data_IF_861939297062
#
_entry.id   IF_861939297062
#
_cell.length_a   1.000
_cell.length_b   1.000
_cell.length_c   1.000
_cell.angle_alpha   90.00
_cell.angle_beta   90.00
_cell.angle_gamma   90.00
#
_symmetry.space_group_name_H-M   'P 1'
#
loop_
_entity.id
_entity.type
_entity.pdbx_description
1 polymer ?
#
# COMPACT_ATOMS: atom_id res chain seq x y z
N UNK A 1 5.67 7.72 -11.14
CA UNK A 1 5.01 9.03 -10.42
C UNK A 1 6.79 9.91 -9.97
N UNK A 2 6.86 10.68 -10.41
CA UNK A 2 7.98 11.89 -10.35
C UNK A 2 7.28 13.16 -9.36
N UNK A 3 8.22 13.71 -8.69
CA UNK A 3 8.25 14.37 -7.56
C UNK A 3 9.25 15.81 -7.76
N UNK A 4 8.84 16.80 -7.23
CA UNK A 4 9.99 18.24 -7.69
C UNK A 4 11.02 17.33 -6.60
N UNK A 5 11.14 17.01 -6.20
CA UNK A 5 12.33 16.17 -4.94
C UNK A 5 12.63 15.32 -5.38
N UNK A 6 13.90 14.95 -4.66
CA UNK A 6 14.81 13.48 -4.84
C UNK A 6 14.20 12.67 -4.23
N UNK A 7 13.54 11.75 -4.90
CA UNK A 7 12.57 10.33 -4.25
C UNK A 7 13.80 9.49 -3.84
N UNK A 8 14.93 9.29 -4.73
CA UNK A 8 16.12 8.14 -4.35
C UNK A 8 16.47 8.07 -3.61
N UNK A 9 16.95 9.92 -3.24
CA UNK A 9 17.36 10.39 -1.68
C UNK A 9 16.76 10.01 -0.58
N UNK A 10 15.15 10.01 -0.43
CA UNK A 10 14.28 9.86 0.42
C UNK A 10 13.90 8.48 0.41
N UNK A 11 14.16 7.86 -0.37
CA UNK A 11 13.27 6.49 -0.14
C UNK A 11 14.71 5.57 -0.69
N UNK A 12 15.45 5.32 0.23
CA UNK A 12 16.79 4.61 -0.63
C UNK A 12 16.72 3.25 -1.03
N UNK A 13 15.50 2.50 0.01
CA UNK A 13 15.48 1.22 -0.30
C UNK A 13 14.05 1.13 -2.05
N UNK A 14 14.28 0.03 -2.43
CA UNK A 14 13.44 -0.70 -3.53
C UNK A 14 12.13 -0.59 -3.17
N UNK A 15 11.56 -1.01 -2.07
CA UNK A 15 10.52 -1.35 -1.12
C UNK A 15 11.03 -0.18 0.64
N UNK A 16 9.66 0.90 0.28
CA UNK A 16 9.99 1.90 1.86
C UNK A 16 8.73 1.22 2.55
N UNK A 17 8.89 0.96 4.14
CA UNK A 17 7.54 0.65 5.09
C UNK A 17 7.44 2.04 6.20
N UNK A 18 6.24 2.28 5.56
CA UNK A 18 5.80 3.36 6.36
C UNK A 18 4.59 3.28 7.42
N UNK A 19 5.00 3.75 8.55
CA UNK A 19 3.73 3.94 9.50
C UNK A 19 3.32 5.17 9.83
N UNK A 20 2.12 5.47 10.82
CA UNK A 20 1.23 6.23 11.40
C UNK A 20 2.50 7.25 11.57
N UNK A 21 3.86 7.19 11.92
CA UNK A 21 4.66 8.17 12.34
C UNK A 21 5.12 9.10 10.96
N UNK A 22 5.46 8.39 9.51
CA UNK A 22 5.77 8.61 8.85
C UNK A 22 7.36 9.38 8.54
N UNK A 23 8.12 8.32 9.31
CA UNK A 23 8.99 8.91 9.88
C UNK A 23 10.13 8.40 8.49
N UNK A 24 10.96 9.66 7.89
CA UNK A 24 11.62 9.36 7.13
C UNK A 24 12.89 8.07 7.18
N UNK A 25 13.30 7.33 6.16
CA UNK A 25 14.50 6.27 6.93
C UNK A 25 15.74 6.57 7.20
N UNK A 26 15.78 5.72 8.09
CA UNK A 26 17.43 5.82 7.75
C UNK A 26 18.56 6.24 7.08
N UNK A 27 19.24 7.26 6.69
CA UNK A 27 19.91 7.75 5.79
C UNK A 27 21.44 6.83 5.87
N UNK A 28 22.76 7.04 4.91
CA UNK A 28 23.93 6.57 4.97
C UNK A 28 24.89 7.63 5.80
N UNK A 29 25.70 8.05 6.74
CA UNK A 29 26.53 8.62 7.76
C UNK A 29 27.30 9.18 6.49
N UNK A 30 27.08 10.70 6.74
CA UNK A 30 28.04 11.77 5.84
C UNK A 30 27.30 12.42 4.17
N UNK A 31 26.32 12.54 4.25
CA UNK A 31 25.19 13.06 3.52
C UNK A 31 24.63 14.51 4.48
N UNK A 32 24.43 15.30 3.73
CA UNK A 32 24.45 17.06 3.88
C UNK A 32 23.14 17.01 3.92
N UNK A 33 22.41 16.74 5.08
CA UNK A 33 20.84 16.71 4.86
C UNK A 33 20.43 18.03 5.14
N UNK A 34 18.91 17.76 4.64
CA UNK A 34 17.79 18.85 4.49
C UNK A 34 17.19 18.58 6.35
N UNK A 35 16.43 19.56 6.51
CA UNK A 35 16.09 19.33 7.75
C UNK A 35 14.99 18.22 8.36
N UNK A 36 14.75 17.55 9.02
CA UNK A 36 14.13 16.49 9.13
C UNK A 36 12.50 16.91 9.01
N UNK A 37 12.25 17.72 9.09
CA UNK A 37 10.95 18.17 9.18
C UNK A 37 10.54 18.51 7.78
N UNK A 38 10.86 18.52 6.54
CA UNK A 38 11.21 18.86 5.33
C UNK A 38 10.79 17.12 4.43
N UNK A 39 11.67 16.76 4.82
CA UNK A 39 11.73 14.98 5.05
C UNK A 39 10.64 14.33 5.29
N UNK A 40 9.93 14.98 6.23
CA UNK A 40 8.77 14.26 6.38
C UNK A 40 7.56 15.17 5.86
N UNK A 41 7.51 15.99 4.96
CA UNK A 41 6.34 16.64 4.48
C UNK A 41 6.55 16.27 3.32
N UNK A 42 7.62 16.11 2.74
CA UNK A 42 7.88 15.18 1.29
C UNK A 42 7.46 13.67 1.39
N UNK A 43 7.35 13.11 2.56
CA UNK A 43 6.82 12.08 2.32
C UNK A 43 5.77 11.73 2.81
N UNK A 44 4.72 13.00 3.40
CA UNK A 44 3.23 13.47 3.12
C UNK A 44 2.62 13.81 1.86
N UNK A 45 3.38 14.29 1.09
CA UNK A 45 3.37 14.75 -0.18
C UNK A 45 3.21 13.62 -1.11
N UNK A 46 4.17 12.45 -0.85
CA UNK A 46 3.96 11.16 -1.83
C UNK A 46 2.64 10.43 -1.40
N UNK A 47 2.60 10.34 -0.23
CA UNK A 47 1.60 9.25 0.38
C UNK A 47 0.28 10.01 0.08
N UNK A 48 0.09 11.59 -0.20
CA UNK A 48 -1.33 12.42 -0.51
C UNK A 48 -0.96 12.11 -2.33
N UNK A 49 -0.35 12.20 -2.82
CA UNK A 49 -0.54 12.12 -4.23
C UNK A 49 -0.53 10.55 -4.91
N UNK A 50 -0.17 9.55 -3.96
CA UNK A 50 -0.58 8.19 -4.84
C UNK A 50 -1.77 7.94 -3.82
N UNK A 51 -2.33 8.59 -2.95
CA UNK A 51 -3.98 8.30 -2.48
C UNK A 51 -4.54 8.79 -3.72
N UNK A 52 -4.41 10.44 -4.03
CA UNK A 52 -5.18 10.61 -5.39
C UNK A 52 -5.26 9.75 -6.28
N UNK A 53 -3.96 9.69 -6.78
CA UNK A 53 -3.68 8.58 -7.88
C UNK A 53 -4.46 7.46 -7.69
N UNK A 54 -4.41 6.41 -6.79
CA UNK A 54 -5.29 5.52 -6.64
C UNK A 54 -7.25 5.78 -6.65
N UNK A 55 -7.36 6.43 -6.10
CA UNK A 55 -8.79 7.15 -6.29
C UNK A 55 -9.39 7.59 -7.20
N UNK A 56 -8.50 8.20 -8.28
CA UNK A 56 -8.94 7.96 -9.80
C UNK A 56 -8.74 6.62 -10.55
N UNK A 57 -7.83 5.75 -10.44
CA UNK A 57 -7.79 4.71 -10.70
C UNK A 57 -9.11 3.76 -10.37
N UNK A 58 -9.70 3.48 -9.24
CA UNK A 58 -10.68 2.84 -9.02
C UNK A 58 -11.83 3.88 -8.86
N UNK A 59 -11.79 4.94 -9.30
CA UNK A 59 -13.20 5.75 -9.49
C UNK A 59 -13.93 6.32 -8.15
N UNK A 60 -13.09 6.28 -7.66
CA UNK A 60 -13.73 7.10 -5.80
C UNK A 60 -13.94 8.31 -6.11
N UNK A 61 -14.77 8.73 -5.35
CA UNK A 61 -15.15 10.20 -5.27
C UNK A 61 -13.77 11.33 -4.30
N UNK A 62 -12.76 10.73 -3.77
CA UNK A 62 -12.26 11.12 -2.43
C UNK A 62 -11.17 9.95 -2.15
N UNK A 63 -9.89 10.05 -2.18
CA UNK A 63 -8.96 9.33 -1.37
C UNK A 63 -9.22 8.45 -0.10
N UNK A 64 -9.12 7.27 -0.33
CA UNK A 64 -9.25 6.51 0.99
C UNK A 64 -8.05 6.49 1.89
N UNK A 65 -6.43 7.02 0.83
CA UNK A 65 -5.24 7.08 1.33
C UNK A 65 -5.08 8.68 1.57
N UNK A 66 -4.27 8.95 2.66
CA UNK A 66 -3.61 10.54 2.60
C UNK A 66 -2.08 10.14 3.87
N UNK A 67 -1.23 11.50 4.36
CA UNK A 67 -0.99 11.31 5.19
C UNK A 67 -1.45 11.94 6.59
N UNK A 68 -2.67 12.73 6.65
CA UNK A 68 -3.45 12.70 7.35
C UNK A 68 -4.33 11.39 8.03
N UNK A 69 -4.62 10.52 7.22
CA UNK A 69 -5.32 9.25 7.15
C UNK A 69 -4.38 8.18 8.07
N UNK A 70 -3.10 7.95 7.63
CA UNK A 70 -2.02 7.70 8.03
C UNK A 70 -1.64 7.67 9.33
N UNK A 71 -1.74 9.26 9.73
CA UNK A 71 -1.16 9.83 11.32
C UNK A 71 -2.35 9.61 12.38
N UNK A 72 -3.56 9.22 11.39
CA UNK A 72 -4.44 9.44 12.64
C UNK A 72 -4.84 7.67 12.53
N UNK A 73 -4.19 6.67 11.78
CA UNK A 73 -4.98 5.05 12.47
C UNK A 73 -3.67 4.43 12.24
N UNK A 74 -3.46 3.25 12.49
CA UNK A 74 -2.78 1.87 12.69
C UNK A 74 -2.74 1.49 11.58
N UNK A 75 -1.95 2.07 10.46
CA UNK A 75 -1.73 1.64 8.92
C UNK A 75 -0.58 1.97 8.70
N UNK A 76 -0.18 0.23 8.31
CA UNK A 76 1.36 -0.04 7.21
C UNK A 76 0.88 0.57 5.92
N UNK A 77 1.63 1.33 5.33
CA UNK A 77 2.10 1.26 3.58
C UNK A 77 3.59 1.15 3.18
N UNK A 78 3.47 -0.20 2.51
CA UNK A 78 4.19 -0.36 1.62
C UNK A 78 4.65 0.11 0.60
N UNK A 79 5.73 1.29 -0.08
CA UNK A 79 5.67 1.96 -1.42
C UNK A 79 7.26 1.73 -2.14
N UNK A 80 6.50 1.42 -3.43
CA UNK A 80 7.56 0.65 -4.22
C UNK A 80 8.06 1.88 -4.92
N UNK A 81 9.73 1.91 -5.01
CA UNK A 81 10.33 3.15 -6.21
C UNK A 81 10.78 2.13 -7.10
N UNK A 82 10.74 3.04 -8.44
CA UNK A 82 11.99 2.39 -9.27
C UNK A 82 13.39 3.03 -9.20
N UNK A 83 13.86 1.51 -9.44
CA UNK A 83 15.59 1.86 -9.16
C UNK A 83 16.32 1.31 -10.38
N UNK A 84 15.82 1.47 -11.52
CA UNK A 84 16.30 1.22 -12.49
C UNK A 84 15.89 2.16 -13.63
N UNK A 85 15.72 3.16 -13.45
CA UNK A 85 15.86 4.39 -14.30
C UNK A 85 16.70 4.96 -14.28
N UNK A 86 17.41 5.15 -15.93
CA UNK A 86 18.54 5.79 -16.18
C UNK A 86 18.51 6.85 -17.51
N UNK A 87 18.73 8.26 -17.55
CA UNK A 87 19.52 8.29 -16.62
C UNK A 87 18.98 9.19 -15.63
N UNK A 88 19.93 9.07 -14.10
CA UNK A 88 19.95 9.71 -12.85
C UNK A 88 18.83 10.80 -12.50
N UNK A 89 17.18 10.39 -12.82
CA UNK A 89 16.86 11.31 -12.26
C UNK A 89 16.18 11.49 -11.00
N UNK A 90 15.23 12.23 -10.53
CA UNK A 90 15.22 12.31 -9.09
C UNK A 90 14.46 10.77 -8.63
N UNK A 91 14.34 9.90 -8.90
CA UNK A 91 13.73 8.43 -8.68
C UNK A 91 12.07 8.53 -8.95
N UNK A 92 11.22 7.79 -9.32
CA UNK A 92 10.12 7.69 -9.66
C UNK A 92 9.53 6.56 -8.81
N UNK A 93 8.54 6.92 -7.92
CA UNK A 93 7.48 5.93 -7.08
C UNK A 93 6.68 5.06 -8.15
N UNK A 94 6.65 3.71 -8.12
CA UNK A 94 5.67 2.39 -9.19
C UNK A 94 4.61 2.92 -8.21
N UNK A 95 4.37 2.57 -7.19
CA UNK A 95 3.06 2.36 -6.76
C UNK A 95 2.94 1.78 -5.13
N UNK A 96 2.27 1.75 -4.40
CA UNK A 96 1.94 1.29 -2.99
C UNK A 96 0.80 0.34 -2.12
N UNK A 97 1.47 -0.52 -1.26
CA UNK A 97 0.16 -1.57 -0.63
C UNK A 97 -0.10 -0.58 0.83
N UNK A 98 -1.37 -0.60 1.27
CA UNK A 98 -1.46 -0.11 2.73
C UNK A 98 -2.48 -1.00 2.98
N UNK A 99 -2.11 -1.54 4.60
CA UNK A 99 -2.40 -2.81 5.20
C UNK A 99 -2.76 -2.22 6.84
N UNK A 100 -4.01 -2.58 7.44
CA UNK A 100 -4.28 -2.32 8.86
C UNK A 100 -5.26 -3.26 9.30
N UNK A 101 -4.62 -3.54 10.88
CA UNK A 101 -5.98 -4.28 11.64
C UNK A 101 -7.09 -4.03 11.61
N UNK A 102 -8.45 -4.17 11.18
CA UNK A 102 -9.74 -3.56 11.43
C UNK A 102 -10.75 -5.22 12.16
N UNK A 103 -11.34 -4.44 13.24
CA UNK A 103 -12.02 -5.44 13.62
C UNK A 103 -13.67 -5.95 12.93
N UNK A 104 -14.22 -6.52 12.82
CA UNK A 104 -14.96 -6.61 11.29
C UNK A 104 -16.07 -7.91 11.99
N UNK A 105 -17.32 -7.56 11.47
CA UNK A 105 -18.60 -9.22 11.86
C UNK A 105 -17.94 -9.28 10.78
N UNK A 106 -17.93 -10.72 10.84
CA UNK A 106 -17.67 -11.50 9.81
C UNK A 106 -18.91 -12.93 10.02
N UNK A 107 -19.60 -12.93 8.41
CA UNK A 107 -20.20 -14.52 8.57
C UNK A 107 -19.38 -15.61 8.05
N UNK A 108 -19.61 -16.41 8.62
CA UNK A 108 -19.39 -17.91 8.49
C UNK A 108 -20.09 -18.37 7.33
N UNK A 109 -20.01 -19.35 7.10
CA UNK A 109 -20.96 -20.85 6.41
C UNK A 109 -21.50 -21.37 6.99
N UNK A 110 -22.49 -20.76 8.29
CA UNK A 110 -23.22 -21.53 9.13
C UNK A 110 -24.49 -19.76 9.54
N UNK A 111 -24.18 -19.00 8.92
CA UNK A 111 -24.91 -18.01 8.48
C UNK A 111 -24.82 -16.76 10.42
N UNK A 112 -23.51 -17.30 10.97
CA UNK A 112 -23.09 -16.73 12.13
C UNK A 112 -22.20 -15.84 11.99
N UNK A 113 -22.88 -14.49 12.90
CA UNK A 113 -21.50 -13.07 13.11
C UNK A 113 -20.64 -13.11 14.03
N UNK A 114 -19.25 -13.73 13.96
CA UNK A 114 -18.57 -13.74 14.14
C UNK A 114 -17.05 -12.25 14.31
N UNK A 115 -17.15 -11.61 15.46
CA UNK A 115 -15.92 -10.73 15.71
C UNK A 115 -15.02 -11.41 15.24
N UNK A 116 -13.83 -10.60 14.31
CA UNK A 116 -12.84 -10.88 14.14
C UNK A 116 -11.92 -9.38 14.04
N UNK A 117 -10.95 -9.79 14.09
CA UNK A 117 -9.67 -8.29 13.85
C UNK A 117 -8.47 -8.64 12.90
N UNK A 118 -8.81 -9.43 11.54
CA UNK A 118 -7.55 -9.79 10.63
C UNK A 118 -6.43 -8.95 10.26
N UNK A 119 -5.75 -9.14 9.55
CA UNK A 119 -4.96 -7.82 8.69
C UNK A 119 -5.88 -7.53 7.07
N UNK A 120 -6.33 -6.70 7.08
CA UNK A 120 -6.80 -6.11 6.38
C UNK A 120 -5.88 -5.22 5.21
N UNK A 121 -6.44 -5.86 3.35
CA UNK A 121 -5.82 -4.98 2.72
C UNK A 121 -6.69 -4.00 2.50
N UNK A 122 -6.30 -2.77 2.55
CA UNK A 122 -7.10 -1.46 2.56
C UNK A 122 -6.47 -0.35 1.48
N UNK A 123 -5.91 -0.43 0.44
CA UNK A 123 -5.61 0.16 -0.50
C UNK A 123 -4.34 -0.17 -1.24
N UNK A 124 -4.45 -0.45 -2.50
CA UNK A 124 -3.41 -1.10 -3.36
C UNK A 124 -3.37 -0.37 -5.10
N UNK A 125 -2.36 -0.03 -5.14
CA UNK A 125 -2.19 0.89 -6.35
C UNK A 125 -0.91 0.50 -6.98
N UNK A 126 -0.93 0.43 -8.63
CA UNK A 126 0.56 0.32 -9.15
C UNK A 126 0.23 1.29 -10.73
N UNK A 127 1.15 2.34 -10.51
CA UNK A 127 0.90 3.34 -11.84
C UNK A 127 0.68 2.18 -12.94
N UNK A 128 -0.34 3.08 -13.65
CA UNK A 128 -0.67 2.32 -14.60
C UNK A 128 -0.39 2.24 -16.22
N UNK A 129 1.07 2.80 -16.57
CA UNK A 129 1.66 2.33 -17.76
C UNK A 129 2.66 1.03 -16.92
N UNK A 130 3.09 0.92 -15.54
CA UNK A 130 3.52 -0.40 -14.67
C UNK A 130 2.72 -1.37 -14.00
N UNK A 131 1.60 -0.93 -14.71
CA UNK A 131 0.35 -2.35 -14.37
C UNK A 131 0.85 -3.37 -15.15
N UNK A 132 0.83 -4.93 -14.80
CA UNK A 132 1.06 -5.91 -15.39
C UNK A 132 2.67 -6.34 -15.49
N UNK A 133 3.14 -6.13 -15.13
CA UNK A 133 4.46 -6.04 -15.12
C UNK A 133 5.16 -7.02 -14.10
N UNK A 134 4.46 -7.59 -12.95
CA UNK A 134 4.55 -8.14 -11.50
C UNK A 134 4.97 -7.33 -10.63
N UNK A 135 5.40 -6.13 -10.96
CA UNK A 135 5.51 -5.16 -9.32
C UNK A 135 4.63 -5.13 -8.35
N UNK A 136 3.00 -5.42 -8.93
CA UNK A 136 2.04 -5.72 -7.57
C UNK A 136 2.18 -7.38 -6.99
N UNK A 137 2.87 -8.41 -7.43
CA UNK A 137 3.37 -9.75 -6.92
C UNK A 137 4.59 -9.15 -5.91
N UNK A 138 5.44 -8.42 -6.41
CA UNK A 138 6.93 -7.79 -5.49
C UNK A 138 6.50 -7.40 -4.15
N UNK A 139 4.98 -6.37 -4.65
CA UNK A 139 5.07 -5.66 -3.56
C UNK A 139 4.01 -6.48 -2.63
N UNK A 140 3.45 -6.91 -3.03
CA UNK A 140 2.45 -8.15 -2.17
C UNK A 140 3.02 -9.02 -1.19
N UNK A 141 4.29 -9.49 -2.10
CA UNK A 141 5.05 -10.77 -1.40
C UNK A 141 5.54 -10.46 0.16
N UNK A 142 6.38 -8.92 -0.39
CA UNK A 142 7.02 -8.21 0.48
C UNK A 142 5.93 -8.41 2.01
N UNK A 143 4.99 -7.67 1.94
CA UNK A 143 3.96 -7.28 3.09
C UNK A 143 3.73 -8.44 3.54
N UNK A 144 3.38 -9.52 2.99
CA UNK A 144 3.03 -11.08 3.48
C UNK A 144 4.63 -11.19 4.02
N UNK A 145 5.62 -11.45 3.97
CA UNK A 145 6.85 -11.74 4.59
C UNK A 145 7.13 -10.68 5.96
N UNK A 146 6.66 -9.33 5.89
CA UNK A 146 7.35 -8.90 6.83
C UNK A 146 5.57 -8.69 7.78
N UNK A 147 4.83 -8.46 7.96
CA UNK A 147 3.38 -9.15 8.31
C UNK A 147 2.95 -10.44 9.08
N UNK A 148 3.95 -11.24 8.45
CA UNK A 148 4.11 -12.64 8.39
C UNK A 148 2.71 -13.66 8.42
N UNK A 149 1.81 -13.31 7.69
CA UNK A 149 0.77 -13.48 7.41
C UNK A 149 0.57 -14.53 6.00
N UNK A 150 -0.58 -15.59 6.22
CA UNK A 150 -1.06 -16.52 4.47
C UNK A 150 -1.33 -15.41 3.98
N UNK A 151 -1.60 -15.18 2.85
CA UNK A 151 -2.87 -15.04 1.99
C UNK A 151 -4.17 -14.89 2.29
N UNK A 152 -4.46 -16.32 2.73
CA UNK A 152 -6.29 -16.81 3.32
C UNK A 152 -6.27 -16.24 4.14
N UNK A 153 -5.56 -15.42 5.28
CA UNK A 153 -5.53 -15.03 6.55
C UNK A 153 -6.01 -13.40 6.21
N UNK A 154 -5.76 -12.81 5.34
CA UNK A 154 -6.07 -11.40 4.80
C UNK A 154 -7.65 -11.59 4.69
N UNK A 155 -8.60 -9.97 5.41
CA UNK A 155 -9.52 -9.63 4.70
C UNK A 155 -9.45 -8.42 3.85
N UNK A 156 -10.33 -8.16 2.56
CA UNK A 156 -10.35 -7.54 1.30
C UNK A 156 -11.64 -6.37 1.93
N UNK A 157 -10.97 -5.30 2.03
CA UNK A 157 -12.18 -4.09 1.70
C UNK A 157 -12.43 -4.07 0.31
N UNK A 158 -13.95 -3.79 -0.37
CA UNK A 158 -13.75 -3.56 -1.72
C UNK A 158 -13.21 -3.93 -2.77
N UNK A 159 -12.92 -5.59 -2.71
CA UNK A 159 -11.75 -5.66 -3.99
C UNK A 159 -12.33 -5.39 -5.49
N UNK A 160 -11.14 -4.93 -6.09
CA UNK A 160 -11.46 -4.30 -7.28
C UNK A 160 -11.51 -5.84 -8.41
N UNK A 161 -12.01 -5.72 -9.42
CA UNK A 161 -11.78 -6.77 -10.42
C UNK A 161 -10.66 -7.30 -10.55
N UNK A 162 -9.42 -6.32 -10.78
CA UNK A 162 -8.00 -6.31 -10.87
C UNK A 162 -7.35 -6.86 -9.74
N UNK A 163 -8.15 -6.74 -8.46
CA UNK A 163 -7.09 -7.43 -7.45
C UNK A 163 -8.17 -8.98 -7.70
N UNK A 164 -8.72 -9.05 -7.82
CA UNK A 164 -9.81 -10.36 -7.52
C UNK A 164 -8.98 -11.44 -8.32
N UNK A 165 -8.57 -10.98 -9.50
CA UNK A 165 -7.78 -11.45 -10.61
C UNK A 165 -6.40 -12.07 -9.95
N UNK A 166 -5.90 -11.13 -9.51
CA UNK A 166 -4.84 -10.85 -8.94
C UNK A 166 -4.58 -11.88 -7.96
N UNK A 167 -5.38 -11.86 -6.97
CA UNK A 167 -5.35 -13.15 -5.73
C UNK A 167 -5.75 -14.39 -6.46
N UNK A 168 -6.58 -14.40 -7.10
CA UNK A 168 -6.77 -16.09 -7.91
C UNK A 168 -5.60 -16.04 -8.23
N UNK A 169 -4.83 -15.18 -9.50
CA UNK A 169 -3.48 -15.79 -10.38
C UNK A 169 -2.68 -16.64 -9.17
N UNK A 170 -2.16 -15.35 -8.15
CA UNK A 170 -0.78 -15.20 -7.61
C UNK A 170 -0.51 -16.53 -6.53
N UNK A 171 -2.52 -16.35 -5.79
CA UNK A 171 -3.03 -17.36 -4.22
C UNK A 171 -3.59 -18.18 -4.43
N UNK A 172 -4.00 -18.57 -5.37
CA UNK A 172 -5.08 -19.09 -5.44
C UNK A 172 -6.64 -19.05 -4.57
N UNK A 173 -7.04 -17.70 -4.34
CA UNK A 173 -8.16 -17.25 -3.73
C UNK A 173 -9.18 -17.21 -4.66
N UNK A 174 -9.61 -18.16 -4.54
CA UNK A 174 -10.60 -18.26 -5.80
C UNK A 174 -12.07 -18.00 -5.22
N UNK A 175 -12.54 -18.38 -4.10
CA UNK A 175 -13.84 -18.59 -2.91
C UNK A 175 -14.09 -17.23 -2.51
N UNK A 176 -14.73 -16.84 -1.84
CA UNK A 176 -15.00 -15.54 -0.88
C UNK A 176 -16.48 -15.68 -0.27
N UNK A 177 -16.82 -15.86 1.11
CA UNK A 177 -17.85 -15.89 1.56
C UNK A 177 -18.62 -14.30 1.37
N UNK A 178 -19.59 -14.13 0.75
CA UNK A 178 -19.90 -13.47 0.89
C UNK A 178 -20.50 -12.09 1.82
N UNK A 179 -20.06 -11.21 2.34
CA UNK A 179 -20.30 -10.14 3.49
C UNK A 179 -21.30 -9.42 3.35
N UNK A 180 -21.63 -8.94 4.31
CA UNK A 180 -23.10 -7.90 4.60
C UNK A 180 -22.45 -6.64 4.49
N UNK A 181 -21.15 -5.91 4.23
CA UNK A 181 -20.40 -4.63 3.96
C UNK A 181 -19.68 -4.42 3.23
N UNK A 182 -19.72 -5.26 1.94
CA UNK A 182 -18.40 -5.21 1.15
C UNK A 182 -17.25 -5.55 0.83
N UNK A 183 -16.65 -5.90 2.37
CA UNK A 183 -15.63 -7.20 2.31
C UNK A 183 -15.74 -8.55 1.58
N UNK A 184 -14.55 -9.17 1.54
CA UNK A 184 -14.46 -10.06 0.69
C UNK A 184 -13.60 -10.64 1.79
N UNK A 185 -13.91 -12.27 2.47
CA UNK A 185 -13.09 -12.70 3.78
C UNK A 185 -13.27 -14.22 2.76
#
# INVERSE_FOLDING_TARGET
>A
MEFSFDVDALLPERITVLDQHLRPPARRPGTTTPARVDLQQQIMTIVDELGKASAKAQHLPAPITSASRMQSNRHVMYVLKDTSARPAGKGAVIGFLKVGYKKLFVLDDREAHNEVEPLCILDFYIHESLQRHGHGRELFHYMLQKERVEPHQLAIDRPSQKLLKFLNKHYNLETTVPQVRGFKG
#
